data_IF_271498619178
#
_entry.id   IF_271498619178
#
_cell.length_a   1.000
_cell.length_b   1.000
_cell.length_c   1.000
_cell.angle_alpha   90.00
_cell.angle_beta   90.00
_cell.angle_gamma   90.00
#
_symmetry.space_group_name_H-M   'P 1'
#
loop_
_entity.id
_entity.type
_entity.pdbx_description
1 polymer ?
#
# COMPACT_ATOMS: atom_id res chain seq x y z
N UNK A 1 3.13 -7.77 -10.68
CA UNK A 1 2.74 -7.80 -12.33
C UNK A 1 1.23 -7.05 -13.13
N UNK A 2 1.80 -6.88 -14.30
CA UNK A 2 0.75 -6.16 -14.94
C UNK A 2 0.04 -6.83 -15.84
N UNK A 3 0.34 -8.40 -16.11
CA UNK A 3 -0.22 -9.17 -16.93
C UNK A 3 -1.37 -9.43 -16.27
N UNK A 4 -2.61 -9.61 -16.53
CA UNK A 4 -3.84 -9.78 -16.80
C UNK A 4 -4.37 -11.15 -17.48
N UNK A 5 -4.98 -11.99 -16.44
CA UNK A 5 -5.77 -13.09 -17.22
C UNK A 5 -6.86 -12.73 -17.85
N UNK A 6 -7.83 -12.01 -17.71
CA UNK A 6 -9.59 -11.54 -17.49
C UNK A 6 -9.42 -10.01 -17.93
N UNK A 7 -10.52 -9.73 -18.11
CA UNK A 7 -10.98 -8.68 -18.42
C UNK A 7 -11.27 -7.65 -17.10
N UNK A 8 -10.64 -7.12 -16.20
CA UNK A 8 -11.20 -6.99 -14.66
C UNK A 8 -12.71 -6.31 -14.46
N UNK A 9 -12.74 -4.96 -15.76
CA UNK A 9 -14.22 -4.40 -15.52
C UNK A 9 -15.06 -5.39 -15.48
N UNK A 10 -15.23 -6.51 -16.48
CA UNK A 10 -16.38 -7.54 -16.33
C UNK A 10 -16.26 -8.41 -15.09
N UNK A 11 -14.90 -8.48 -14.04
CA UNK A 11 -15.49 -8.90 -12.77
C UNK A 11 -16.76 -8.32 -11.84
N UNK A 12 -16.64 -9.74 -11.14
CA UNK A 12 -18.11 -9.08 -9.84
C UNK A 12 -17.40 -8.45 -8.77
N UNK A 13 -18.04 -7.91 -8.07
CA UNK A 13 -17.29 -6.66 -7.36
C UNK A 13 -16.11 -7.27 -6.18
N UNK A 14 -17.04 -8.09 -5.67
CA UNK A 14 -15.65 -8.95 -4.48
C UNK A 14 -14.97 -9.59 -5.37
N UNK A 15 -14.78 -9.96 -6.84
CA UNK A 15 -13.73 -10.47 -7.07
C UNK A 15 -13.05 -9.50 -7.88
N UNK A 16 -13.78 -8.49 -8.07
CA UNK A 16 -12.44 -6.85 -8.27
C UNK A 16 -12.13 -6.59 -7.21
N UNK A 17 -12.37 -6.31 -6.05
CA UNK A 17 -11.81 -6.43 -5.12
C UNK A 17 -10.34 -7.27 -4.76
N UNK A 18 -10.34 -8.38 -5.32
CA UNK A 18 -9.10 -9.26 -4.61
C UNK A 18 -7.37 -8.76 -5.09
N UNK A 19 -7.83 -8.38 -6.96
CA UNK A 19 -6.43 -7.56 -7.48
C UNK A 19 -6.27 -6.58 -6.80
N UNK A 20 -7.38 -5.60 -5.92
CA UNK A 20 -7.51 -4.68 -5.49
C UNK A 20 -6.05 -5.14 -3.88
N UNK A 21 -6.95 -5.77 -3.48
CA UNK A 21 -6.15 -6.17 -2.34
C UNK A 21 -5.04 -6.29 -2.48
N UNK A 22 -4.89 -7.66 -3.57
CA UNK A 22 -3.41 -7.97 -3.90
C UNK A 22 -2.07 -6.97 -4.29
N UNK A 23 -2.77 -5.74 -4.74
CA UNK A 23 -1.60 -4.26 -4.78
C UNK A 23 -1.67 -3.60 -3.80
N UNK A 24 -2.52 -3.56 -2.57
CA UNK A 24 -2.64 -2.92 -1.73
C UNK A 24 -1.02 -3.79 -0.38
N UNK A 25 -1.26 -5.39 -0.83
CA UNK A 25 -0.36 -5.72 -0.34
C UNK A 25 0.87 -6.35 -0.78
N UNK A 26 1.34 -5.42 -2.11
CA UNK A 26 1.88 -6.31 -2.79
C UNK A 26 3.36 -5.21 -2.36
N UNK A 27 3.13 -3.75 -1.64
CA UNK A 27 4.17 -3.52 -0.89
C UNK A 27 4.96 -4.19 0.12
N UNK A 28 4.44 -5.40 0.11
CA UNK A 28 5.05 -6.78 1.21
C UNK A 28 5.48 -7.70 -0.23
N UNK A 29 5.38 -8.22 -0.30
CA UNK A 29 5.06 -9.23 -1.51
C UNK A 29 5.40 -8.98 -2.79
N UNK A 30 6.00 -7.45 -3.30
CA UNK A 30 5.61 -7.45 -4.33
C UNK A 30 6.89 -7.83 -5.10
N UNK A 31 7.09 -7.42 -6.29
CA UNK A 31 8.21 -7.59 -7.61
C UNK A 31 9.70 -7.64 -6.69
N UNK A 32 10.51 -8.28 -7.99
CA UNK A 32 11.95 -8.16 -6.89
C UNK A 32 12.88 -6.77 -6.80
N UNK A 33 12.93 -7.11 -5.25
CA UNK A 33 13.91 -6.04 -4.33
C UNK A 33 12.73 -4.93 -3.62
N UNK A 34 11.50 -4.24 -4.42
CA UNK A 34 10.41 -3.24 -3.93
C UNK A 34 9.81 -4.42 -2.43
N UNK A 35 9.56 -5.47 -2.91
CA UNK A 35 8.59 -6.56 -2.14
C UNK A 35 9.18 -6.47 -0.66
N UNK A 36 10.36 -7.20 -0.87
CA UNK A 36 11.35 -6.84 -0.05
C UNK A 36 11.78 -5.78 1.01
N UNK A 37 12.05 -4.48 0.52
CA UNK A 37 12.05 -3.30 1.13
C UNK A 37 10.61 -2.83 1.76
N UNK A 38 9.59 -2.96 1.45
CA UNK A 38 8.33 -2.89 1.72
C UNK A 38 8.07 -3.98 2.98
N UNK A 39 8.69 -5.71 2.81
CA UNK A 39 8.64 -6.03 4.09
C UNK A 39 9.19 -5.72 4.81
N UNK A 40 10.28 -4.78 4.70
CA UNK A 40 11.62 -4.41 5.80
C UNK A 40 10.84 -2.93 6.74
N UNK A 41 10.30 -2.23 5.87
CA UNK A 41 9.68 -1.18 6.85
C UNK A 41 8.34 -1.66 7.14
N UNK A 42 7.48 -2.36 6.61
CA UNK A 42 6.69 -3.41 8.02
C UNK A 42 7.37 -4.00 9.52
N UNK A 43 8.55 -4.78 9.12
CA UNK A 43 9.17 -4.90 10.18
C UNK A 43 9.68 -4.25 11.60
N UNK A 44 10.44 -2.46 10.80
CA UNK A 44 10.82 -1.63 11.25
C UNK A 44 9.37 -1.29 11.93
N UNK A 45 8.54 -1.31 11.59
CA UNK A 45 7.23 -0.68 12.22
C UNK A 45 7.00 -1.52 13.52
N UNK A 46 6.53 -2.90 12.87
CA UNK A 46 5.96 -3.52 13.59
C UNK A 46 7.00 -3.95 15.24
N UNK A 47 8.33 -3.70 14.99
CA UNK A 47 9.12 -3.94 15.86
C UNK A 47 9.64 -2.94 16.72
N UNK A 48 9.07 -1.35 16.18
CA UNK A 48 8.90 -0.09 17.13
C UNK A 48 7.66 -0.09 18.08
N UNK A 49 6.45 -0.68 17.33
CA UNK A 49 4.95 -0.89 17.86
C UNK A 49 5.56 -1.83 18.96
N UNK A 50 5.29 -2.68 18.98
CA UNK A 50 5.88 -4.39 20.11
C UNK A 50 6.69 -3.97 20.87
N UNK A 51 7.93 -3.26 20.31
CA UNK A 51 8.72 -2.69 21.57
C UNK A 51 8.02 -1.59 22.82
N UNK A 52 7.34 -0.92 21.83
CA UNK A 52 7.09 0.33 23.10
C UNK A 52 5.96 -0.16 23.59
N UNK A 53 4.57 -1.14 22.95
CA UNK A 53 3.47 -1.51 23.72
C UNK A 53 4.11 -2.68 24.50
N UNK A 54 5.02 -3.01 24.71
CA UNK A 54 5.63 -4.19 26.13
C UNK A 54 6.53 -3.41 26.56
N UNK A 55 6.95 -2.61 26.52
CA UNK A 55 7.93 -1.38 27.38
C UNK A 55 9.29 -1.94 27.22
N UNK A 56 9.34 -2.56 26.03
CA UNK A 56 11.00 -3.50 25.49
C UNK A 56 11.22 -2.28 24.86
N UNK A 57 13.01 -2.13 24.56
CA UNK A 57 13.62 -1.56 23.75
C UNK A 57 13.27 -2.04 22.40
N UNK A 58 13.04 -1.52 21.59
CA UNK A 58 13.03 -1.90 19.88
C UNK A 58 14.43 -2.11 18.92
N UNK A 59 14.12 -3.37 18.85
CA UNK A 59 15.93 -3.43 18.08
C UNK A 59 15.44 -4.41 16.90
N UNK A 60 16.31 -4.50 16.25
CA UNK A 60 16.34 -5.17 14.90
C UNK A 60 17.72 -5.84 14.51
N UNK A 61 17.91 -7.45 14.63
CA UNK A 61 19.09 -7.67 14.27
C UNK A 61 20.59 -6.72 14.82
N UNK A 62 20.18 -6.66 16.02
CA UNK A 62 20.62 -6.14 17.28
C UNK A 62 21.21 -4.70 16.79
N UNK A 63 20.43 -3.62 16.18
CA UNK A 63 20.56 -2.26 16.02
C UNK A 63 19.14 -2.05 16.61
N UNK A 64 19.20 -0.80 17.39
CA UNK A 64 18.09 -0.40 18.27
C UNK A 64 17.47 0.82 16.93
N UNK A 65 16.25 0.04 17.07
CA UNK A 65 14.97 1.26 15.93
C UNK A 65 14.60 2.38 16.96
N UNK A 66 14.64 3.70 16.55
CA UNK A 66 13.92 4.84 17.14
C UNK A 66 13.51 5.59 16.16
N UNK A 67 13.11 6.71 16.89
CA UNK A 67 11.69 8.28 16.41
C UNK A 67 12.97 7.98 14.93
N UNK A 68 13.79 8.19 15.06
CA UNK A 68 14.70 8.47 13.51
C UNK A 68 14.27 7.42 12.13
N UNK A 69 13.95 6.07 12.83
CA UNK A 69 14.18 5.00 11.39
C UNK A 69 12.50 5.35 11.13
N UNK A 70 11.59 5.53 12.67
CA UNK A 70 10.17 5.79 12.27
C UNK A 70 9.98 7.23 11.35
N UNK A 71 10.71 8.38 11.86
CA UNK A 71 10.68 9.21 10.93
C UNK A 71 10.98 8.73 9.00
N UNK A 72 11.55 7.76 9.02
CA UNK A 72 11.94 7.23 7.59
C UNK A 72 10.64 6.70 7.32
N UNK A 73 10.16 5.65 8.31
CA UNK A 73 9.59 4.53 7.69
C UNK A 73 8.13 4.35 7.36
N UNK A 74 7.35 5.84 8.41
CA UNK A 74 5.90 6.37 8.09
C UNK A 74 5.61 6.98 6.73
N UNK A 75 6.13 8.17 5.84
CA UNK A 75 6.43 8.63 4.77
C UNK A 75 6.94 7.48 3.96
N UNK A 76 7.68 6.11 4.14
CA UNK A 76 7.96 5.10 3.09
C UNK A 76 6.56 4.50 3.31
N UNK A 77 5.54 4.20 4.23
CA UNK A 77 4.49 3.47 4.19
C UNK A 77 3.20 4.28 3.83
N UNK A 78 2.96 5.83 3.88
CA UNK A 78 2.25 6.38 3.69
C UNK A 78 1.89 7.31 2.30
N UNK A 79 3.29 7.17 1.47
CA UNK A 79 3.02 7.46 0.20
C UNK A 79 2.29 7.13 -0.58
N UNK A 80 2.05 5.42 -0.47
CA UNK A 80 1.22 5.03 -1.40
C UNK A 80 0.09 4.89 -1.03
N UNK A 81 -1.27 5.34 -0.10
CA UNK A 81 -2.28 5.50 0.22
C UNK A 81 -2.54 7.03 0.09
N UNK A 82 -1.52 7.86 0.35
CA UNK A 82 -1.71 9.24 -0.32
C UNK A 82 -1.85 9.49 -1.74
N UNK A 83 -0.99 9.22 -2.69
CA UNK A 83 -0.92 8.65 -3.66
C UNK A 83 -2.02 8.53 -4.72
N UNK A 84 -2.51 7.09 -3.75
CA UNK A 84 -4.11 6.60 -4.50
C UNK A 84 -4.67 7.58 -4.07
N UNK A 85 -5.49 7.57 -2.41
CA UNK A 85 -6.89 8.09 -1.58
C UNK A 85 -6.82 9.63 -2.80
N UNK A 86 -5.43 10.23 -2.48
CA UNK A 86 -5.20 11.91 -2.73
C UNK A 86 -5.82 12.35 -4.43
N UNK A 87 -5.01 11.26 -5.60
CA UNK A 87 -5.11 11.14 -6.75
C UNK A 87 -6.69 10.91 -6.98
N UNK A 88 -7.28 9.72 -6.48
CA UNK A 88 -8.99 9.40 -6.71
C UNK A 88 -9.73 10.74 -5.67
N UNK A 89 -9.30 11.37 -4.84
CA UNK A 89 -10.35 12.38 -4.32
C UNK A 89 -10.09 13.46 -5.71
N UNK A 90 -8.81 13.94 -5.79
CA UNK A 90 -9.22 14.61 -7.05
C UNK A 90 -9.84 14.87 -8.65
N UNK A 91 -9.46 13.39 -8.64
CA UNK A 91 -10.79 13.03 -9.96
C UNK A 91 -11.84 12.71 -9.82
N UNK A 92 -12.13 12.42 -8.38
CA UNK A 92 -13.86 12.40 -7.87
C UNK A 92 -14.40 13.54 -7.86
N UNK A 93 -13.57 14.91 -7.73
CA UNK A 93 -14.04 16.30 -7.48
C UNK A 93 -14.01 16.83 -8.98
N UNK A 94 -13.31 16.41 -10.28
CA UNK A 94 -13.33 17.33 -10.86
C UNK A 94 -13.94 16.43 -12.28
N UNK A 95 -14.90 16.21 -12.81
CA UNK A 95 -15.99 15.14 -13.28
C UNK A 95 -15.17 15.21 -14.91
N UNK A 96 -14.79 16.10 -15.41
CA UNK A 96 -14.20 15.76 -16.79
C UNK A 96 -12.89 15.19 -16.72
N UNK A 97 -12.20 14.63 -15.35
CA UNK A 97 -11.09 14.17 -15.30
C UNK A 97 -11.01 12.95 -15.25
N UNK A 98 -12.62 12.44 -14.17
CA UNK A 98 -12.74 11.19 -13.65
C UNK A 98 -14.03 10.65 -14.32
N UNK A 99 -15.17 11.56 -13.40
CA UNK A 99 -16.22 10.38 -13.80
C UNK A 99 -16.80 10.47 -14.94
N UNK A 100 -16.43 11.40 -15.91
CA UNK A 100 -16.55 11.24 -17.49
C UNK A 100 -16.19 10.51 -18.26
N UNK A 101 -14.92 9.38 -17.62
CA UNK A 101 -14.21 8.92 -17.93
C UNK A 101 -14.37 7.59 -17.78
N UNK A 102 -15.20 6.93 -16.86
CA UNK A 102 -15.55 5.87 -16.17
C UNK A 102 -16.53 5.60 -17.55
N UNK A 103 -16.05 3.50 -17.63
CA UNK A 103 -17.66 3.12 -18.60
C UNK A 103 -19.02 2.68 -17.46
N UNK A 104 -18.75 2.60 -16.38
CA UNK A 104 -20.02 2.15 -15.78
C UNK A 104 -20.07 3.42 -14.35
N UNK A 105 -21.31 3.93 -14.60
CA UNK A 105 -21.57 4.60 -13.61
C UNK A 105 -21.53 4.29 -11.98
N UNK A 106 -21.49 4.73 -11.19
CA UNK A 106 -21.56 4.70 -9.87
C UNK A 106 -20.44 4.28 -9.30
N UNK A 107 -20.83 3.11 -8.45
CA UNK A 107 -19.96 2.12 -7.42
C UNK A 107 -18.42 1.61 -8.45
N UNK A 108 -19.02 0.92 -9.37
CA UNK A 108 -18.25 0.12 -10.42
C UNK A 108 -17.40 0.97 -10.85
N UNK A 109 -17.80 2.55 -11.31
CA UNK A 109 -16.74 3.89 -11.69
C UNK A 109 -15.94 4.27 -10.84
N UNK A 110 -16.19 4.77 -9.63
CA UNK A 110 -15.50 4.55 -8.76
C UNK A 110 -14.35 3.30 -8.17
N UNK A 111 -14.81 1.81 -8.53
CA UNK A 111 -13.62 1.62 -8.81
C UNK A 111 -12.39 1.24 -9.99
N UNK A 112 -13.08 1.14 -10.93
CA UNK A 112 -12.12 1.50 -12.30
C UNK A 112 -11.26 2.85 -12.02
N UNK A 113 -11.72 3.92 -11.08
CA UNK A 113 -10.94 4.96 -10.95
C UNK A 113 -9.58 4.88 -9.68
N UNK A 114 -10.21 3.81 -8.92
CA UNK A 114 -9.70 3.47 -7.95
C UNK A 114 -8.30 2.63 -7.96
N UNK A 115 -8.58 1.75 -8.99
CA UNK A 115 -8.02 0.62 -9.52
C UNK A 115 -6.46 0.86 -10.26
N UNK A 116 -6.83 2.19 -10.99
CA UNK A 116 -5.86 2.86 -12.09
C UNK A 116 -5.12 3.64 -10.95
N UNK A 117 -5.36 4.60 -9.88
CA UNK A 117 -4.62 5.04 -8.96
C UNK A 117 -3.65 4.17 -8.55
N UNK A 118 -4.40 3.07 -7.67
CA UNK A 118 -3.41 1.71 -7.13
C UNK A 118 -2.61 1.05 -8.06
N UNK A 119 -2.39 0.77 -9.95
CA UNK A 119 -1.78 -0.07 -10.31
C UNK A 119 -0.48 1.02 -10.15
N UNK A 120 -1.19 2.30 -10.44
CA UNK A 120 -0.34 3.56 -11.37
C UNK A 120 0.68 3.51 -9.87
N UNK A 121 0.25 3.78 -8.66
CA UNK A 121 1.01 3.97 -7.82
C UNK A 121 2.03 2.66 -7.21
N UNK A 122 1.46 1.33 -7.34
CA UNK A 122 2.06 -0.07 -7.60
C UNK A 122 2.82 0.13 -8.51
N UNK A 123 2.71 0.56 -9.61
CA UNK A 123 3.92 0.69 -10.37
C UNK A 123 4.09 -0.80 -11.49
N UNK A 124 2.54 -1.21 -11.65
CA UNK A 124 2.49 -2.51 -11.82
C UNK A 124 1.33 -2.42 -13.25
N UNK A 125 0.96 -1.70 -13.76
CA UNK A 125 0.14 -1.27 -14.78
C UNK A 125 -1.23 -1.71 -15.53
N UNK A 126 -1.50 -2.69 -14.34
CA UNK A 126 -3.09 -3.21 -14.79
C UNK A 126 -4.03 -2.13 -14.79
N UNK A 127 -5.06 -2.90 -15.37
CA UNK A 127 -6.80 -1.53 -15.38
C UNK A 127 -7.78 -2.41 -15.09
N UNK A 128 -8.58 -1.83 -14.94
CA UNK A 128 -10.16 -1.78 -15.34
C UNK A 128 -10.11 -1.41 -16.70
N UNK A 129 -10.28 -2.11 -17.73
CA UNK A 129 -10.22 -2.03 -18.99
C UNK A 129 -11.35 -1.28 -19.44
N UNK A 130 -12.22 -0.87 -18.87
CA UNK A 130 -13.52 -0.07 -18.69
C UNK A 130 -13.13 1.08 -19.05
N UNK A 131 -12.15 1.96 -18.11
CA UNK A 131 -11.81 3.32 -17.69
C UNK A 131 -11.29 3.93 -19.09
N UNK A 132 -11.68 5.38 -19.49
CA UNK A 132 -11.23 5.69 -20.74
C UNK A 132 -10.26 6.74 -19.89
N UNK A 133 -8.84 6.07 -19.82
CA UNK A 133 -7.77 7.08 -19.17
C UNK A 133 -6.66 7.68 -20.22
N UNK A 134 -6.97 7.38 -21.43
CA UNK A 134 -6.27 7.97 -22.51
C UNK A 134 -6.49 9.45 -22.61
N UNK A 135 -6.65 9.96 -21.92
CA UNK A 135 -6.42 11.70 -21.60
C UNK A 135 -5.49 12.30 -21.26
N UNK A 136 -5.10 13.13 -21.32
CA UNK A 136 -3.98 14.58 -20.67
C UNK A 136 -3.74 14.35 -19.32
N UNK A 137 -5.14 14.46 -18.45
CA UNK A 137 -5.12 14.43 -16.97
C UNK A 137 -5.04 13.09 -16.25
N UNK A 138 -5.31 12.32 -17.24
CA UNK A 138 -4.89 10.55 -16.76
C UNK A 138 -3.65 10.11 -16.52
N UNK A 139 -3.10 10.50 -18.35
CA UNK A 139 -1.89 10.26 -18.46
C UNK A 139 -0.55 11.20 -17.67
N UNK A 140 -1.25 12.21 -17.21
CA UNK A 140 -0.48 13.44 -16.48
C UNK A 140 -0.26 12.75 -14.91
N UNK A 141 -1.31 12.44 -14.16
CA UNK A 141 -1.62 11.73 -13.11
C UNK A 141 -0.90 10.75 -12.66
N UNK A 142 -0.93 9.65 -13.49
CA UNK A 142 -0.82 8.51 -13.81
C UNK A 142 0.86 8.82 -13.89
N UNK A 143 1.51 8.99 -14.60
CA UNK A 143 3.18 9.10 -15.06
C UNK A 143 3.43 10.09 -13.09
N UNK A 144 2.82 10.65 -13.00
CA UNK A 144 3.32 11.59 -11.71
C UNK A 144 3.45 11.22 -10.36
N UNK A 145 2.26 9.93 -10.06
CA UNK A 145 2.31 8.93 -8.93
C UNK A 145 2.92 7.26 -9.21
N UNK A 146 3.28 7.34 -10.57
CA UNK A 146 4.68 6.23 -10.95
C UNK A 146 5.91 6.66 -10.06
N UNK A 147 5.76 7.78 -10.65
CA UNK A 147 7.36 8.46 -10.06
C UNK A 147 7.49 8.43 -8.72
N UNK A 148 6.55 9.16 -7.77
CA UNK A 148 6.37 9.36 -6.60
C UNK A 148 6.29 7.99 -5.59
N UNK A 149 5.24 7.10 -6.21
CA UNK A 149 5.01 5.48 -5.05
C UNK A 149 6.30 4.63 -5.20
N UNK A 150 7.32 5.09 -6.73
CA UNK A 150 7.91 4.26 -6.92
C UNK A 150 9.29 4.74 -6.19
N UNK A 151 9.89 5.88 -5.83
CA UNK A 151 11.14 6.23 -5.72
C UNK A 151 11.31 6.83 -4.09
N UNK A 152 10.04 7.53 -3.89
CA UNK A 152 10.04 8.01 -2.57
C UNK A 152 10.00 7.14 -1.58
N UNK A 153 9.83 6.04 -1.74
CA UNK A 153 9.36 4.87 -0.77
C UNK A 153 11.01 4.51 -0.39
N UNK A 154 11.44 3.93 -1.47
CA UNK A 154 12.80 3.47 -1.85
C UNK A 154 13.65 4.19 -1.47
N UNK A 155 13.81 5.45 -1.39
CA UNK A 155 14.49 6.61 -0.71
C UNK A 155 14.64 6.94 0.68
N UNK A 156 13.63 6.98 1.12
CA UNK A 156 13.01 6.10 2.98
C UNK A 156 13.76 5.12 2.77
N UNK A 157 13.58 3.93 2.53
CA UNK A 157 13.78 2.68 2.64
C UNK A 157 15.28 2.79 3.16
N UNK A 158 16.28 3.15 2.21
CA UNK A 158 17.73 3.50 2.29
C UNK A 158 18.10 4.44 3.13
N UNK A 159 17.47 5.11 3.55
CA UNK A 159 18.00 6.10 4.43
C UNK A 159 17.47 5.31 5.86
N UNK A 160 16.75 4.34 5.66
CA UNK A 160 16.74 3.50 7.31
C UNK A 160 17.67 2.78 7.22
N UNK A 161 18.03 1.96 6.18
CA UNK A 161 19.36 0.90 6.16
C UNK A 161 20.58 1.52 6.45
N UNK A 162 21.27 2.66 5.86
CA UNK A 162 21.78 3.78 6.21
C UNK A 162 21.98 4.12 7.66
N UNK A 163 20.74 4.77 8.60
CA UNK A 163 20.56 4.83 9.83
C UNK A 163 21.20 4.04 10.74
N UNK A 164 20.94 2.51 10.11
CA UNK A 164 21.07 1.28 10.94
C UNK A 164 22.18 1.03 10.85
N UNK A 165 22.78 0.97 9.93
CA UNK A 165 24.47 0.93 9.46
C UNK A 165 25.42 1.45 10.26
N UNK A 166 24.54 2.88 10.67
CA UNK A 166 25.64 3.76 11.70
C UNK A 166 25.58 3.63 12.69
N UNK A 167 24.33 2.46 13.00
CA UNK A 167 24.38 2.38 14.94
C UNK A 167 25.82 1.20 15.33
N UNK A 168 25.61 1.29 16.35
CA UNK A 168 26.36 0.20 16.81
C UNK A 168 25.85 -0.69 17.32
N UNK A 169 26.06 -1.77 17.22
CA UNK A 169 25.29 -3.97 17.65
C UNK A 169 25.31 -3.04 19.39
N UNK A 170 23.88 -3.89 19.40
CA UNK A 170 23.57 -3.92 21.16
C UNK A 170 23.79 -5.09 21.47
N UNK A 171 23.92 -5.77 22.76
CA UNK A 171 23.90 -7.29 22.95
C UNK A 171 22.65 -7.16 23.15
N UNK A 172 22.30 -8.65 22.98
CA UNK A 172 20.59 -8.99 23.45
C UNK A 172 20.66 -9.23 24.78
N UNK A 173 19.37 -8.91 25.09
CA UNK A 173 19.25 -8.86 26.79
C UNK A 173 17.76 -9.62 26.34
N UNK A 174 16.99 -9.96 28.02
CA UNK A 174 15.98 -10.38 28.11
C UNK A 174 15.18 -9.66 27.75
N UNK A 175 14.83 -8.00 27.87
CA UNK A 175 14.24 -7.50 27.05
C UNK A 175 14.33 -7.47 25.57
N UNK A 176 15.16 -7.77 24.31
CA UNK A 176 15.35 -7.74 23.06
C UNK A 176 13.63 -8.97 22.71
N UNK A 177 12.97 -8.64 21.73
CA UNK A 177 12.00 -8.97 20.62
C UNK A 177 13.01 -9.83 19.87
N UNK A 178 12.78 -11.19 20.26
CA UNK A 178 13.21 -12.32 19.62
C UNK A 178 12.97 -12.60 17.72
N UNK A 179 13.58 -12.05 16.73
CA UNK A 179 12.97 -11.48 15.30
C UNK A 179 12.62 -13.25 14.99
N UNK A 180 13.65 -14.26 15.70
CA UNK A 180 13.43 -16.12 14.72
C UNK A 180 12.36 -16.60 15.24
N UNK A 181 11.19 -16.09 16.10
CA UNK A 181 10.09 -16.91 16.53
C UNK A 181 9.01 -16.79 15.39
N UNK A 182 7.79 -17.89 15.77
CA UNK A 182 7.30 -17.57 14.94
C UNK A 182 5.99 -16.83 15.36
N UNK A 183 6.11 -16.23 16.74
CA UNK A 183 5.30 -15.35 17.70
C UNK A 183 5.68 -13.87 16.61
N UNK A 184 6.79 -13.50 16.56
CA UNK A 184 7.45 -12.50 15.86
C UNK A 184 6.86 -12.49 14.31
N UNK A 185 6.49 -13.61 13.62
CA UNK A 185 6.23 -14.03 12.50
C UNK A 185 4.26 -13.59 12.10
N UNK A 186 3.74 -14.05 13.34
CA UNK A 186 2.13 -13.82 13.85
C UNK A 186 1.86 -11.84 13.38
N UNK A 187 2.94 -11.29 14.66
CA UNK A 187 3.11 -9.83 14.89
C UNK A 187 3.31 -8.97 13.78
N UNK A 188 4.21 -9.59 12.88
CA UNK A 188 4.37 -8.75 11.61
C UNK A 188 3.14 -9.06 10.12
N UNK A 189 2.36 -10.01 10.11
CA UNK A 189 1.76 -10.52 9.54
C UNK A 189 0.20 -9.81 10.07
N UNK A 190 0.27 -9.49 11.22
CA UNK A 190 -0.62 -8.99 12.16
C UNK A 190 -0.82 -7.37 11.93
N UNK A 191 0.59 -6.63 12.14
CA UNK A 191 0.91 -5.84 11.26
C UNK A 191 0.49 -5.11 10.15
N UNK A 192 1.03 -5.93 9.02
CA UNK A 192 0.78 -5.77 7.93
C UNK A 192 -1.04 -5.46 7.57
N UNK A 193 -1.62 -6.79 8.23
CA UNK A 193 -3.43 -6.65 7.96
C UNK A 193 -3.84 -5.61 8.50
N UNK A 194 -3.48 -5.27 9.91
CA UNK A 194 -4.22 -3.85 10.56
C UNK A 194 -3.90 -2.59 9.98
N UNK A 195 -2.55 -2.66 9.40
CA UNK A 195 -2.07 -1.02 8.87
C UNK A 195 -2.60 -0.98 7.13
N UNK A 196 -2.59 -2.34 6.74
CA UNK A 196 -3.17 -2.64 5.51
C UNK A 196 -4.77 -2.07 5.88
N UNK A 197 -5.79 -2.37 6.40
CA UNK A 197 -7.19 -2.18 6.60
C UNK A 197 -7.45 -0.85 7.14
N UNK A 198 -6.24 -0.34 8.19
CA UNK A 198 -6.90 0.61 8.32
C UNK A 198 -6.08 1.71 7.05
N UNK A 199 -5.52 1.66 6.34
CA UNK A 199 -5.60 2.62 5.30
C UNK A 199 -6.72 2.61 3.87
N UNK A 200 -6.95 1.22 4.04
CA UNK A 200 -7.84 1.55 2.42
C UNK A 200 -8.79 0.55 2.61
N UNK A 201 -9.67 0.38 4.08
CA UNK A 201 -10.86 -0.56 4.26
C UNK A 201 -11.79 0.54 4.02
N UNK A 202 -11.81 2.06 4.42
CA UNK A 202 -12.65 2.80 4.16
C UNK A 202 -13.42 3.20 2.14
N UNK A 203 -11.76 3.39 1.90
CA UNK A 203 -12.35 2.89 -0.15
C UNK A 203 -12.81 2.06 -0.69
N UNK A 204 -12.22 0.48 0.08
CA UNK A 204 -12.92 -0.88 -0.62
C UNK A 204 -14.58 -0.71 0.00
N UNK A 205 -15.35 0.21 1.36
CA UNK A 205 -16.13 -0.04 1.54
C UNK A 205 -16.91 1.24 0.39
N UNK A 206 -16.67 2.01 -0.12
CA UNK A 206 -17.10 2.90 -0.99
C UNK A 206 -16.69 2.57 -2.25
N UNK A 207 -16.28 1.14 -2.66
CA UNK A 207 -16.60 1.28 -3.99
C UNK A 207 -16.94 -0.52 -4.43
N UNK A 208 -15.94 -1.72 -4.18
CA UNK A 208 -16.19 -3.09 -4.71
C UNK A 208 -17.55 -3.43 -3.19
N UNK A 209 -17.41 -2.78 -1.81
CA UNK A 209 -18.00 -3.92 -1.03
C UNK A 209 -19.78 -3.28 -1.21
N UNK A 210 -19.67 -1.59 -1.86
CA UNK A 210 -20.86 -0.80 -1.74
C UNK A 210 -21.74 -1.13 -3.07
N UNK A 211 -21.11 -1.40 -4.21
CA UNK A 211 -21.56 -2.28 -5.35
C UNK A 211 -21.62 -3.58 -5.06
N UNK A 212 -21.29 -4.70 -4.58
CA UNK A 212 -21.65 -5.92 -4.23
C UNK A 212 -23.03 -5.85 -3.41
N UNK A 213 -23.18 -4.89 -2.09
CA UNK A 213 -24.57 -4.90 -1.20
C UNK A 213 -25.42 -4.53 -2.30
N UNK A 214 -25.57 -3.42 -3.36
CA UNK A 214 -26.41 -2.60 -3.97
C UNK A 214 -26.93 -4.31 -4.98
N UNK A 215 -26.08 -5.11 -5.70
CA UNK A 215 -26.11 -5.94 -6.59
C UNK A 215 -27.13 -7.13 -5.84
N UNK A 216 -26.98 -7.09 -4.73
CA UNK A 216 -27.86 -7.99 -3.38
C UNK A 216 -28.95 -7.55 -3.38
N UNK A 217 -29.29 -6.42 -3.48
CA UNK A 217 -30.86 -5.41 -2.93
C UNK A 217 -31.68 -5.54 -4.56
N UNK A 218 -31.10 -5.50 -5.53
CA UNK A 218 -31.72 -5.59 -6.83
C UNK A 218 -31.68 -7.05 -7.59
#
# INVERSE_FOLDING_TARGET
NGSVNSMHCSLNPLTGLIPLVGMWFNITFGGIGVGFLGLFTYIIIGVFICGMMVGRTPEYLGKKVETREMKYALPALLMHPLCILGGMAIFCLIPSWGRDTVLNPGFHGFTEMLYEFTSASANNGSGFEGLGDNTAPWNIACGLVMLIGRFIPIIFQLAICGSLFAKKQVPETVGTLKTDTPLFGIVIGGTVIFVGALLFLPVAVLGPIAEHLTTLVN
#
